data_IF_034957212435
#
_entry.id   IF_034957212435
#
_cell.length_a   1.000
_cell.length_b   1.000
_cell.length_c   1.000
_cell.angle_alpha   90.00
_cell.angle_beta   90.00
_cell.angle_gamma   90.00
#
_symmetry.space_group_name_H-M   'P 1'
#
loop_
_entity.id
_entity.type
_entity.pdbx_description
1 polymer ?
#
# COMPACT_ATOMS: atom_id res chain seq x y z
N UNK A 1 -12.44 -17.84 -15.97
CA UNK A 1 -12.43 -17.05 -17.22
C UNK A 1 -10.84 -16.41 -17.43
N UNK A 2 -10.65 -16.68 -18.84
CA UNK A 2 -9.08 -16.07 -18.91
C UNK A 2 -8.30 -14.79 -18.64
N UNK A 3 -9.68 -14.19 -18.02
CA UNK A 3 -9.57 -12.82 -17.72
C UNK A 3 -9.03 -12.59 -16.26
N UNK A 4 -9.45 -13.75 -15.02
CA UNK A 4 -9.04 -14.22 -14.01
C UNK A 4 -7.64 -14.95 -13.69
N UNK A 5 -7.44 -15.83 -15.00
CA UNK A 5 -6.41 -15.87 -14.96
C UNK A 5 -5.02 -14.75 -15.15
N UNK A 6 -5.20 -14.21 -16.13
CA UNK A 6 -4.60 -12.67 -16.03
C UNK A 6 -4.60 -12.04 -15.33
N UNK A 7 -5.61 -11.26 -14.68
CA UNK A 7 -5.48 -11.12 -13.19
C UNK A 7 -4.82 -11.38 -12.04
N UNK A 8 -4.80 -13.06 -11.83
CA UNK A 8 -4.14 -13.62 -11.22
C UNK A 8 -2.61 -13.28 -11.62
N UNK A 9 -2.38 -13.18 -12.20
CA UNK A 9 -0.47 -13.43 -12.69
C UNK A 9 0.01 -11.42 -12.32
N UNK A 10 -0.85 -10.94 -12.16
CA UNK A 10 -0.29 -9.51 -11.45
C UNK A 10 -0.53 -9.14 -10.27
N UNK A 11 -1.29 -10.29 -9.52
CA UNK A 11 -1.31 -10.15 -8.28
C UNK A 11 -0.04 -9.91 -7.35
N UNK A 12 0.84 -10.59 -8.03
CA UNK A 12 2.58 -10.32 -7.54
C UNK A 12 3.26 -9.09 -6.75
N UNK A 13 2.68 -8.22 -8.20
CA UNK A 13 2.63 -6.28 -7.54
C UNK A 13 2.12 -5.84 -6.96
N UNK A 14 0.88 -6.40 -6.49
CA UNK A 14 0.16 -5.68 -5.75
C UNK A 14 0.64 -6.62 -3.86
N UNK A 15 0.77 -7.60 -4.06
CA UNK A 15 0.91 -7.99 -2.71
C UNK A 15 2.56 -7.60 -2.14
N UNK A 16 3.63 -7.38 -3.32
CA UNK A 16 4.54 -6.65 -3.36
C UNK A 16 4.69 -5.24 -2.72
N UNK A 17 3.57 -4.66 -2.78
CA UNK A 17 3.47 -3.26 -2.34
C UNK A 17 2.84 -3.02 -1.10
N UNK A 18 1.25 -3.98 -1.30
CA UNK A 18 0.76 -4.26 0.28
C UNK A 18 1.98 -4.68 1.58
N UNK A 19 2.64 -5.63 1.68
CA UNK A 19 4.01 -6.28 2.37
C UNK A 19 4.99 -4.86 2.38
N UNK A 20 5.13 -4.36 1.85
CA UNK A 20 6.06 -2.78 1.71
C UNK A 20 5.50 -1.90 3.04
N UNK A 21 3.94 -1.36 2.60
CA UNK A 21 2.73 -0.25 3.22
C UNK A 21 2.99 -0.75 4.46
N UNK A 22 2.92 -2.38 4.98
CA UNK A 22 2.94 -2.98 6.01
C UNK A 22 4.04 -3.09 6.81
N UNK A 23 5.11 -3.56 6.07
CA UNK A 23 6.00 -4.10 7.49
C UNK A 23 6.85 -2.51 7.12
N UNK A 24 7.17 -2.20 6.18
CA UNK A 24 8.28 -0.77 6.29
C UNK A 24 7.68 0.59 6.44
N UNK A 25 6.43 0.37 6.34
CA UNK A 25 5.78 2.11 6.89
C UNK A 25 4.91 1.86 7.44
N UNK A 26 4.64 0.51 8.68
CA UNK A 26 3.86 0.25 10.10
C UNK A 26 3.05 0.43 9.56
N UNK A 27 2.21 -0.11 8.68
CA UNK A 27 0.75 0.15 8.30
C UNK A 27 0.09 -1.28 8.83
N UNK A 28 0.41 -2.33 9.42
CA UNK A 28 0.16 -3.26 9.60
C UNK A 28 -0.44 -3.22 11.32
N UNK A 29 0.15 -2.12 12.09
CA UNK A 29 -0.25 -1.82 12.93
C UNK A 29 -1.13 -0.38 13.08
N UNK A 30 -2.69 -0.39 13.47
CA UNK A 30 -3.76 0.44 13.66
C UNK A 30 -3.22 1.58 14.86
N UNK A 31 -2.92 2.66 13.99
CA UNK A 31 -2.89 4.32 15.07
C UNK A 31 -4.32 4.43 15.83
N UNK A 32 -5.27 4.01 15.38
CA UNK A 32 -6.67 4.21 15.66
C UNK A 32 -7.56 3.11 15.64
N UNK A 33 -8.57 2.77 16.51
CA UNK A 33 -9.83 1.81 16.27
C UNK A 33 -10.86 2.63 15.31
N UNK A 34 -11.50 1.87 14.48
CA UNK A 34 -12.40 2.34 13.62
C UNK A 34 -12.48 2.45 12.44
N UNK A 35 -13.55 1.99 11.36
CA UNK A 35 -12.83 2.28 10.51
C UNK A 35 -12.76 3.62 9.51
N UNK A 36 -12.91 4.77 10.05
CA UNK A 36 -12.75 5.81 9.63
C UNK A 36 -11.45 6.06 10.20
N UNK A 37 -10.84 5.46 10.81
CA UNK A 37 -9.25 5.61 11.40
C UNK A 37 -8.56 4.84 10.65
N UNK A 38 -8.57 3.80 10.16
CA UNK A 38 -8.36 3.01 9.30
C UNK A 38 -7.91 3.43 7.99
N UNK A 39 -9.43 4.11 7.17
CA UNK A 39 -9.11 4.65 6.15
C UNK A 39 -8.13 5.72 5.85
N UNK A 40 -8.26 6.81 6.97
CA UNK A 40 -7.55 7.87 7.37
C UNK A 40 -5.64 7.58 7.17
N UNK A 41 -5.74 6.31 7.85
CA UNK A 41 -4.34 5.82 7.67
C UNK A 41 -3.71 5.21 6.45
N UNK A 42 -5.17 4.75 6.08
CA UNK A 42 -4.60 4.02 4.56
C UNK A 42 -3.85 5.08 3.61
N UNK A 43 -4.87 6.22 3.95
CA UNK A 43 -4.58 7.25 2.46
C UNK A 43 -3.84 7.82 2.74
N UNK A 44 -3.67 8.50 4.10
CA UNK A 44 -2.51 8.82 4.58
C UNK A 44 -0.77 8.25 4.11
N UNK A 45 -0.69 6.94 4.67
CA UNK A 45 0.30 6.32 4.46
C UNK A 45 0.63 6.07 2.79
N UNK A 46 -0.51 5.38 2.04
CA UNK A 46 -0.44 5.57 0.65
C UNK A 46 0.68 7.10 0.03
N UNK A 47 0.00 7.83 0.58
CA UNK A 47 0.17 9.15 -0.41
C UNK A 47 1.61 9.88 0.32
N UNK A 48 2.16 9.61 1.67
CA UNK A 48 3.48 9.82 2.14
C UNK A 48 4.48 8.69 1.82
N UNK A 49 3.93 7.07 1.31
CA UNK A 49 5.21 6.59 0.94
C UNK A 49 5.57 6.95 -0.06
N UNK A 50 4.75 7.32 -1.49
CA UNK A 50 4.17 7.47 -2.63
C UNK A 50 5.30 8.81 -2.92
N UNK A 51 4.97 10.20 -2.34
CA UNK A 51 5.76 11.01 -1.92
C UNK A 51 7.18 10.96 -1.93
N UNK A 52 7.68 10.30 -0.73
CA UNK A 52 9.06 9.94 -0.33
C UNK A 52 10.00 8.88 -1.87
N UNK A 53 8.89 8.31 -2.71
CA UNK A 53 9.59 7.28 -3.61
C UNK A 53 9.99 8.51 -5.02
N UNK A 54 9.02 9.68 -5.42
CA UNK A 54 9.49 10.59 -6.25
C UNK A 54 10.85 11.25 -5.71
N UNK A 55 10.47 11.84 -4.72
CA UNK A 55 11.55 12.53 -3.60
C UNK A 55 12.69 11.89 -4.18
N UNK A 56 12.99 10.51 -3.64
CA UNK A 56 14.09 9.44 -3.68
C UNK A 56 14.86 9.25 -5.56
N UNK A 57 13.45 9.50 -6.05
CA UNK A 57 13.66 9.55 -7.59
C UNK A 57 14.35 10.90 -8.27
N UNK A 58 13.75 11.84 -7.63
CA UNK A 58 14.50 13.20 -8.98
C UNK A 58 15.54 13.40 -7.96
N UNK A 59 16.22 12.80 -6.60
CA UNK A 59 17.85 12.56 -6.15
C UNK A 59 19.09 11.95 -7.22
#
# INVERSE_FOLDING_TARGET
SEHFKEKSKERYKIEAKNSELKHRHGYDVASSSGLSGMEMQGAVTIFAVNLKRIIKLME
#
